data_IF_283514637113
#
_entry.id   IF_283514637113
#
_cell.length_a   1.000
_cell.length_b   1.000
_cell.length_c   1.000
_cell.angle_alpha   90.00
_cell.angle_beta   90.00
_cell.angle_gamma   90.00
#
_symmetry.space_group_name_H-M   'P 1'
#
loop_
_entity.id
_entity.type
_entity.pdbx_description
1 polymer ?
#
# COMPACT_ATOMS: atom_id res chain seq x y z
N UNK A 1 15.09 15.34 8.86
CA UNK A 1 14.20 15.98 9.69
C UNK A 1 13.96 16.94 7.99
N UNK A 2 14.86 17.58 7.76
CA UNK A 2 14.79 18.66 6.75
C UNK A 2 14.21 18.13 5.18
N UNK A 3 14.56 16.96 5.30
CA UNK A 3 14.15 16.28 3.78
C UNK A 3 12.68 15.45 3.56
N UNK A 4 11.90 14.87 4.75
CA UNK A 4 10.81 15.26 5.23
C UNK A 4 10.00 16.44 4.47
N UNK A 5 10.38 18.10 5.11
CA UNK A 5 9.98 18.64 5.20
C UNK A 5 9.57 19.39 3.49
N UNK A 6 10.64 19.35 2.93
CA UNK A 6 10.84 19.74 2.16
C UNK A 6 10.27 18.77 0.49
N UNK A 7 10.09 17.06 1.00
CA UNK A 7 9.07 16.51 -0.09
C UNK A 7 7.72 16.93 0.60
N UNK A 8 7.11 17.14 1.51
CA UNK A 8 5.89 17.87 1.65
C UNK A 8 5.64 19.17 1.46
N UNK A 9 6.67 19.83 1.13
CA UNK A 9 6.41 21.43 0.39
C UNK A 9 6.40 21.04 -1.07
N UNK A 10 7.35 19.79 -2.09
CA UNK A 10 7.28 19.59 -3.27
C UNK A 10 5.75 19.30 -3.54
N UNK A 11 5.07 18.26 -2.81
CA UNK A 11 4.11 17.60 -3.01
C UNK A 11 2.84 18.44 -2.64
N UNK A 12 3.12 19.31 -1.99
CA UNK A 12 2.02 20.60 -1.90
C UNK A 12 2.07 22.04 -2.50
N UNK A 13 3.15 22.17 -3.55
CA UNK A 13 3.64 23.23 -4.29
C UNK A 13 2.66 24.18 -4.60
N UNK A 14 1.38 23.50 -5.30
CA UNK A 14 0.32 24.26 -6.11
C UNK A 14 -0.41 25.35 -4.74
N UNK A 15 -0.73 24.29 -3.93
CA UNK A 15 -1.45 25.00 -2.25
C UNK A 15 -0.58 26.13 -2.10
N UNK A 16 0.79 25.28 -1.74
CA UNK A 16 1.60 26.91 -0.68
C UNK A 16 1.47 28.56 -1.81
N UNK A 17 1.93 27.94 -2.81
CA UNK A 17 1.65 28.99 -4.22
C UNK A 17 0.30 29.70 -4.47
N UNK A 18 -0.89 28.99 -3.65
CA UNK A 18 -2.27 29.77 -4.07
C UNK A 18 -2.41 30.27 -2.87
N UNK A 19 -1.86 29.86 -1.96
CA UNK A 19 -2.17 30.60 0.13
C UNK A 19 -1.35 31.99 0.02
N UNK A 20 0.20 32.06 -0.84
CA UNK A 20 0.75 32.56 -0.54
C UNK A 20 1.71 32.47 0.25
N UNK A 21 2.30 31.80 1.22
CA UNK A 21 2.46 31.07 2.02
C UNK A 21 4.24 30.79 2.15
N UNK A 22 4.79 31.00 1.11
CA UNK A 22 6.17 30.15 0.82
C UNK A 22 7.30 31.20 2.28
N UNK A 23 7.16 32.14 2.56
CA UNK A 23 7.64 32.74 2.97
C UNK A 23 7.83 31.85 4.98
N UNK A 24 6.71 31.21 4.87
CA UNK A 24 6.48 30.32 6.64
C UNK A 24 6.98 29.12 6.23
N UNK A 25 7.23 28.22 5.25
CA UNK A 25 7.41 27.39 4.82
C UNK A 25 8.99 27.49 4.51
N UNK A 26 9.43 28.64 4.07
CA UNK A 26 10.79 29.02 4.09
C UNK A 26 11.26 28.99 5.24
N UNK A 27 10.92 29.79 6.53
CA UNK A 27 11.43 29.88 7.53
C UNK A 27 11.81 28.59 8.13
N UNK A 28 10.83 27.81 8.57
CA UNK A 28 10.74 26.83 8.95
C UNK A 28 11.99 25.48 8.44
N UNK A 29 12.16 25.41 6.91
CA UNK A 29 13.67 24.73 6.27
C UNK A 29 14.22 25.57 6.85
N UNK A 30 14.69 26.96 6.93
CA UNK A 30 15.54 27.97 7.78
C UNK A 30 16.27 27.09 8.96
N UNK A 31 14.75 27.00 9.81
CA UNK A 31 14.93 26.54 11.19
C UNK A 31 15.46 25.11 11.57
N UNK A 32 15.10 24.17 10.54
CA UNK A 32 16.00 22.96 10.86
C UNK A 32 17.00 23.06 10.08
N UNK A 33 17.49 23.58 8.88
CA UNK A 33 18.80 23.86 8.55
C UNK A 33 19.93 24.10 9.65
N UNK A 34 19.21 25.49 10.32
CA UNK A 34 20.25 25.53 11.93
C UNK A 34 20.53 24.31 12.88
N UNK A 35 19.38 23.76 13.15
CA UNK A 35 19.60 22.20 13.68
C UNK A 35 21.02 21.75 13.37
N UNK A 36 20.70 21.10 11.80
CA UNK A 36 21.50 20.19 11.01
C UNK A 36 22.80 20.73 11.43
N UNK A 37 22.90 22.33 11.25
CA UNK A 37 24.44 22.72 11.07
C UNK A 37 25.29 22.82 12.62
N UNK A 38 24.41 22.60 13.57
CA UNK A 38 24.87 22.48 14.33
C UNK A 38 25.80 21.10 14.84
N UNK A 39 24.40 20.51 14.14
CA UNK A 39 25.62 18.64 14.51
C UNK A 39 26.51 18.35 13.44
N UNK A 40 26.65 19.07 12.21
CA UNK A 40 27.63 19.37 11.50
C UNK A 40 28.61 19.91 11.97
N UNK A 41 28.39 20.79 12.59
CA UNK A 41 29.74 21.57 13.08
C UNK A 41 30.36 20.92 14.34
N UNK A 42 29.63 20.31 15.36
CA UNK A 42 29.64 19.57 16.06
C UNK A 42 30.97 18.21 15.24
N UNK A 43 30.22 17.93 14.60
CA UNK A 43 30.89 16.70 14.09
C UNK A 43 32.54 16.58 12.83
N UNK A 44 32.29 18.35 12.63
CA UNK A 44 33.25 18.96 12.12
C UNK A 44 34.99 18.99 13.14
N UNK A 45 33.93 19.50 14.21
CA UNK A 45 35.40 19.80 15.09
C UNK A 45 35.57 18.27 15.83
N UNK A 46 34.77 17.57 16.05
CA UNK A 46 35.53 16.18 16.60
C UNK A 46 36.23 15.40 15.65
N UNK A 47 36.24 15.51 14.23
CA UNK A 47 37.08 15.07 13.21
C UNK A 47 38.39 15.63 13.04
N UNK A 48 38.51 17.20 13.44
CA UNK A 48 39.25 17.78 13.60
C UNK A 48 40.28 17.49 14.62
N UNK A 49 39.79 17.48 15.71
CA UNK A 49 40.32 16.53 16.74
C UNK A 49 40.94 15.42 16.61
N UNK A 50 40.44 14.11 15.91
CA UNK A 50 40.48 12.97 15.70
C UNK A 50 41.61 13.11 15.01
N UNK A 51 42.14 13.58 13.55
CA UNK A 51 42.96 14.17 12.81
C UNK A 51 44.58 15.06 13.76
N UNK A 52 43.98 15.93 14.47
CA UNK A 52 45.25 16.55 15.44
C UNK A 52 46.01 15.53 16.18
N UNK A 53 44.88 14.57 17.27
CA UNK A 53 45.25 13.36 17.78
C UNK A 53 46.00 12.33 16.98
N UNK A 54 45.75 11.95 15.73
CA UNK A 54 46.28 10.77 14.96
C UNK A 54 47.65 11.19 14.79
N UNK A 55 47.85 12.63 14.18
CA UNK A 55 49.09 12.96 13.31
C UNK A 55 50.15 13.46 14.52
N UNK A 56 49.63 13.51 15.95
CA UNK A 56 50.42 14.37 17.01
C UNK A 56 51.00 12.89 18.03
N UNK A 57 49.90 12.41 17.90
CA UNK A 57 50.47 10.77 19.34
C UNK A 57 51.95 9.43 18.66
N UNK A 58 51.57 9.64 17.58
CA UNK A 58 53.07 8.68 17.05
C UNK A 58 54.50 9.61 16.76
N UNK A 59 54.49 11.01 16.99
CA UNK A 59 55.53 11.80 16.97
C UNK A 59 55.97 11.57 18.64
N UNK A 60 54.85 11.97 19.65
CA UNK A 60 54.82 11.76 20.88
C UNK A 60 56.00 10.11 21.39
N UNK A 61 55.21 9.17 20.75
CA UNK A 61 55.21 7.68 20.97
C UNK A 61 56.88 7.24 21.08
N UNK A 62 57.46 8.00 19.43
CA UNK A 62 58.48 8.07 19.05
C UNK A 62 59.25 8.35 20.22
N UNK A 63 59.26 9.78 20.23
CA UNK A 63 60.40 10.91 21.50
C UNK A 63 60.33 9.83 22.65
N UNK A 64 59.11 9.50 23.38
CA UNK A 64 58.99 8.87 24.77
C UNK A 64 59.93 7.42 24.79
N UNK A 65 59.64 6.72 23.44
CA UNK A 65 60.25 5.45 23.60
C UNK A 65 61.81 5.72 23.54
N UNK A 66 62.11 6.58 22.64
CA UNK A 66 63.44 6.73 22.47
C UNK A 66 64.59 7.08 23.62
N UNK A 67 63.70 8.43 24.00
CA UNK A 67 63.69 8.86 25.12
C UNK A 67 64.24 8.20 26.34
N UNK A 68 62.86 6.99 26.55
CA UNK A 68 63.04 6.25 27.92
C UNK A 68 64.43 5.76 27.44
N UNK A 69 64.59 4.88 26.52
CA UNK A 69 65.90 3.35 26.22
C UNK A 69 66.92 4.53 26.42
N UNK A 70 67.04 5.90 25.86
CA UNK A 70 68.48 6.81 26.29
C UNK A 70 68.52 6.53 28.24
N UNK A 71 67.75 6.78 28.54
CA UNK A 71 68.07 7.30 29.72
C UNK A 71 67.83 5.95 30.94
N UNK A 72 67.77 4.59 30.45
CA UNK A 72 67.81 3.92 31.09
C UNK A 72 69.07 2.65 31.05
N UNK A 73 70.10 3.32 29.91
CA UNK A 73 71.45 3.26 29.41
C UNK A 73 71.19 2.49 28.60
N UNK A 74 70.63 2.39 27.45
CA UNK A 74 70.72 1.64 26.17
C UNK A 74 71.33 2.27 25.24
N UNK A 75 72.00 1.52 24.11
CA UNK A 75 73.18 1.84 23.11
C UNK A 75 72.19 2.74 22.03
N UNK A 76 71.89 3.49 21.61
CA UNK A 76 71.18 3.62 20.33
C UNK A 76 72.48 3.62 19.11
N UNK A 77 72.55 2.86 18.33
CA UNK A 77 72.87 2.31 17.27
C UNK A 77 72.09 3.54 15.70
N UNK A 78 72.52 3.81 15.24
CA UNK A 78 71.94 4.02 14.18
C UNK A 78 70.75 3.01 13.06
N UNK A 79 71.49 1.74 13.33
CA UNK A 79 70.55 0.65 12.97
C UNK A 79 69.21 -0.08 13.90
N UNK A 80 69.39 0.36 14.91
CA UNK A 80 68.35 -0.09 16.09
C UNK A 80 67.17 1.35 15.97
N UNK A 81 67.69 2.59 15.66
CA UNK A 81 66.65 3.95 15.63
C UNK A 81 65.96 3.29 14.23
N UNK A 82 66.49 3.25 12.97
CA UNK A 82 65.68 3.28 11.90
C UNK A 82 64.74 1.94 11.80
N UNK A 83 65.53 1.07 12.32
CA UNK A 83 64.54 -0.30 11.99
C UNK A 83 62.87 -0.41 13.48
N UNK A 84 63.55 0.70 14.10
CA UNK A 84 62.14 0.80 15.20
C UNK A 84 61.58 2.00 14.79
N UNK A 85 62.00 2.86 14.18
CA UNK A 85 61.01 3.94 13.64
C UNK A 85 60.34 3.13 12.27
N UNK A 86 60.90 2.61 11.13
CA UNK A 86 60.51 1.99 10.22
C UNK A 86 58.74 0.79 10.91
N UNK A 87 59.21 0.31 11.79
CA UNK A 87 58.35 -0.32 12.76
C UNK A 87 57.05 0.39 12.98
N UNK A 88 57.39 1.45 13.49
CA UNK A 88 56.34 2.66 14.41
C UNK A 88 55.58 2.79 12.90
N UNK A 89 55.89 3.59 12.25
CA UNK A 89 55.75 4.07 10.87
C UNK A 89 54.28 3.03 10.30
N UNK A 90 54.89 2.01 10.27
CA UNK A 90 53.56 0.90 9.68
C UNK A 90 52.94 0.46 10.72
N UNK A 91 53.11 0.47 12.16
CA UNK A 91 51.94 0.30 13.30
C UNK A 91 50.56 1.44 12.48
N UNK A 92 51.24 2.64 13.21
CA UNK A 92 50.67 4.20 12.21
C UNK A 92 49.45 3.47 11.57
N UNK A 93 49.79 2.92 9.99
CA UNK A 93 48.89 2.81 9.61
C UNK A 93 47.51 1.98 9.99
N UNK A 94 47.60 1.25 10.24
CA UNK A 94 46.89 -0.12 10.90
C UNK A 94 45.82 0.66 12.05
N UNK A 95 46.54 1.61 12.78
CA UNK A 95 45.78 2.11 13.65
C UNK A 95 45.04 3.52 13.31
N UNK A 96 45.34 3.74 12.75
CA UNK A 96 44.28 4.81 11.74
C UNK A 96 42.98 4.32 11.41
N UNK A 97 43.49 3.42 10.67
CA UNK A 97 41.88 2.21 10.14
C UNK A 97 40.98 2.08 10.67
N UNK A 98 41.01 1.21 11.79
CA UNK A 98 40.28 0.91 13.30
C UNK A 98 39.27 1.87 13.34
N UNK A 99 39.50 3.55 13.73
CA UNK A 99 38.53 4.26 13.97
C UNK A 99 37.80 4.93 12.58
N UNK A 100 38.78 4.68 11.61
CA UNK A 100 37.69 5.18 10.34
C UNK A 100 36.56 4.15 10.33
N UNK A 101 36.35 2.87 10.19
CA UNK A 101 35.50 1.82 10.06
C UNK A 101 34.86 1.64 10.90
N UNK A 102 34.69 2.37 12.08
CA UNK A 102 33.77 2.42 13.24
C UNK A 102 32.49 2.77 13.29
N UNK A 103 33.38 4.16 12.31
CA UNK A 103 31.52 5.04 11.83
C UNK A 103 30.69 4.06 10.28
N UNK A 104 31.91 3.47 9.79
CA UNK A 104 30.97 2.82 8.76
C UNK A 104 30.79 1.52 9.38
N UNK A 105 30.76 0.86 10.36
CA UNK A 105 29.64 -0.29 10.83
C UNK A 105 28.68 0.65 11.70
N UNK A 106 28.71 1.70 12.32
CA UNK A 106 27.38 2.30 12.42
C UNK A 106 26.66 2.43 11.89
N UNK A 107 26.69 2.84 10.68
CA UNK A 107 26.25 3.27 9.46
C UNK A 107 25.56 1.84 9.06
N UNK A 108 26.34 0.71 8.72
CA UNK A 108 25.85 -0.42 8.26
C UNK A 108 25.04 -0.84 9.50
N UNK A 109 24.97 -0.68 10.77
CA UNK A 109 24.11 -1.59 11.89
C UNK A 109 22.88 -0.60 11.72
N UNK A 110 22.32 0.52 11.43
CA UNK A 110 21.74 1.13 11.73
C UNK A 110 20.80 0.80 10.24
N UNK A 111 21.39 0.83 8.92
CA UNK A 111 21.09 0.28 7.68
C UNK A 111 20.41 -0.96 7.49
N UNK A 112 21.03 -1.74 8.19
CA UNK A 112 20.58 -3.28 9.05
C UNK A 112 19.59 -3.83 9.54
N UNK A 113 19.03 -2.52 10.50
CA UNK A 113 17.78 -2.81 11.45
C UNK A 113 17.25 -1.84 11.25
N UNK A 114 17.05 -1.27 9.72
CA UNK A 114 16.19 -0.49 9.21
C UNK A 114 15.53 -1.58 7.48
N UNK A 115 16.44 -2.31 7.26
CA UNK A 115 16.22 -3.20 6.47
C UNK A 115 15.38 -4.24 7.11
N UNK A 116 16.01 -4.75 8.08
CA UNK A 116 15.03 -5.94 8.83
C UNK A 116 14.53 -5.21 9.33
N UNK A 117 13.72 -4.34 9.73
CA UNK A 117 12.61 -3.86 10.11
C UNK A 117 10.86 -3.68 9.36
N UNK A 118 12.20 -3.32 7.81
CA UNK A 118 10.77 -3.35 7.00
C UNK A 118 10.93 -5.06 6.77
N UNK A 119 11.47 -5.80 6.22
CA UNK A 119 11.31 -7.24 5.69
C UNK A 119 10.23 -8.03 6.93
N UNK A 120 10.13 -7.72 8.08
CA UNK A 120 9.56 -8.11 8.85
C UNK A 120 7.79 -7.31 9.35
N UNK A 121 8.10 -6.10 8.16
CA UNK A 121 6.37 -5.64 8.22
C UNK A 121 5.25 -6.81 7.92
N UNK A 122 4.20 -6.49 8.45
CA UNK A 122 2.84 -7.78 8.24
C UNK A 122 2.83 -7.74 6.85
N UNK A 123 2.72 -8.77 6.09
CA UNK A 123 1.90 -8.92 4.82
C UNK A 123 0.49 -9.09 4.67
N UNK A 124 0.33 -8.87 3.42
CA UNK A 124 -0.93 -9.12 3.40
C UNK A 124 -1.36 -10.66 3.12
N UNK A 125 -2.03 -11.05 3.96
CA UNK A 125 -2.18 -12.58 3.96
C UNK A 125 -2.98 -13.10 2.42
N UNK A 126 -2.39 -14.00 1.80
CA UNK A 126 -2.84 -14.71 0.66
C UNK A 126 -4.27 -15.35 0.46
N UNK A 127 -5.05 -15.50 2.05
CA UNK A 127 -5.94 -16.15 2.44
C UNK A 127 -7.34 -15.40 2.31
N UNK A 128 -6.79 -14.50 1.57
CA UNK A 128 -8.24 -13.58 1.64
C UNK A 128 -9.24 -13.35 0.78
N UNK A 129 -9.01 -14.71 -0.39
CA UNK A 129 -9.51 -15.27 -0.92
C UNK A 129 -9.81 -16.86 -1.14
N UNK A 130 -10.91 -17.46 -0.94
CA UNK A 130 -11.05 -18.83 -0.69
C UNK A 130 -10.27 -19.86 -2.48
N UNK A 131 -9.66 -20.52 -1.83
CA UNK A 131 -9.11 -20.85 -2.92
C UNK A 131 -9.79 -22.18 -3.91
N UNK A 132 -10.98 -22.36 -2.73
CA UNK A 132 -12.16 -23.31 -3.16
C UNK A 132 -12.93 -22.08 -4.48
N UNK A 133 -12.51 -22.49 -5.23
CA UNK A 133 -13.44 -21.28 -6.55
C UNK A 133 -15.14 -21.87 -6.61
N UNK A 134 -15.84 -20.66 -6.82
CA UNK A 134 -17.58 -20.89 -6.47
C UNK A 134 -17.70 -22.45 -6.96
N UNK A 135 -17.40 -23.17 -7.39
CA UNK A 135 -18.35 -24.30 -7.91
C UNK A 135 -17.85 -25.57 -6.72
N UNK A 136 -16.64 -25.20 -6.09
CA UNK A 136 -16.34 -26.41 -5.04
C UNK A 136 -16.99 -25.93 -3.97
N UNK A 137 -17.09 -24.42 -3.38
CA UNK A 137 -17.64 -23.94 -2.00
C UNK A 137 -19.37 -24.26 -2.47
N UNK A 138 -20.02 -24.18 -3.54
CA UNK A 138 -21.22 -24.46 -3.71
C UNK A 138 -21.36 -26.20 -3.54
N UNK A 139 -20.60 -26.72 -3.77
CA UNK A 139 -20.65 -28.41 -3.68
C UNK A 139 -20.60 -28.90 -2.42
N UNK A 140 -19.82 -28.44 -1.59
CA UNK A 140 -19.46 -28.11 0.34
C UNK A 140 -20.85 -27.76 0.74
N UNK A 141 -21.36 -26.79 0.15
CA UNK A 141 -22.83 -26.13 0.71
C UNK A 141 -24.21 -27.13 0.37
N UNK A 142 -24.14 -27.03 -0.94
CA UNK A 142 -25.05 -28.21 -1.34
C UNK A 142 -25.49 -29.74 -0.55
N UNK A 143 -24.00 -30.36 -0.10
CA UNK A 143 -24.23 -31.34 0.37
C UNK A 143 -24.55 -31.35 2.03
N UNK A 144 -23.85 -30.16 2.75
CA UNK A 144 -24.50 -29.77 4.39
C UNK A 144 -25.94 -29.38 4.29
N UNK A 145 -26.57 -29.22 3.43
CA UNK A 145 -28.12 -28.63 2.79
C UNK A 145 -29.30 -30.00 2.54
N UNK A 146 -28.48 -31.07 2.06
CA UNK A 146 -28.75 -32.82 1.63
C UNK A 146 -28.89 -33.64 2.81
N UNK A 147 -27.72 -33.02 3.77
CA UNK A 147 -27.61 -34.49 5.13
C UNK A 147 -27.90 -33.61 6.30
N UNK A 148 -29.68 -33.20 6.37
CA UNK A 148 -30.36 -33.08 7.77
C UNK A 148 -31.73 -33.48 7.07
N UNK A 149 -32.20 -34.51 7.28
CA UNK A 149 -33.03 -35.67 7.24
C UNK A 149 -33.73 -35.19 8.33
N UNK A 150 -35.08 -33.78 8.58
CA UNK A 150 -35.43 -33.46 9.37
C UNK A 150 -36.44 -34.44 10.18
N UNK A 151 -35.50 -34.98 11.61
CA UNK A 151 -36.39 -35.50 12.60
C UNK A 151 -37.86 -34.89 12.44
N UNK A 152 -38.70 -35.65 12.81
CA UNK A 152 -40.07 -35.10 12.77
C UNK A 152 -41.07 -34.84 13.96
N UNK A 153 -40.11 -34.41 15.18
CA UNK A 153 -40.51 -34.48 16.48
C UNK A 153 -39.76 -33.51 17.26
N UNK A 154 -38.82 -32.58 15.99
CA UNK A 154 -38.11 -31.38 17.47
C UNK A 154 -38.81 -30.31 16.78
N UNK A 155 -39.69 -29.77 17.88
CA UNK A 155 -40.18 -28.24 18.01
C UNK A 155 -39.48 -27.17 17.92
N UNK A 156 -38.62 -26.44 16.77
CA UNK A 156 -37.66 -25.21 17.47
C UNK A 156 -37.62 -24.34 18.54
N UNK A 157 -36.44 -24.16 18.85
CA UNK A 157 -36.50 -23.03 19.86
C UNK A 157 -37.02 -21.76 20.11
N UNK A 158 -37.94 -21.62 20.43
CA UNK A 158 -38.42 -19.86 20.37
C UNK A 158 -37.94 -19.68 22.01
N UNK A 159 -37.01 -18.52 21.50
CA UNK A 159 -36.60 -17.36 22.70
C UNK A 159 -36.32 -16.13 21.92
N UNK A 160 -36.94 -15.28 21.72
CA UNK A 160 -37.42 -13.85 20.77
C UNK A 160 -36.50 -12.85 21.97
N UNK A 161 -35.31 -12.40 22.40
CA UNK A 161 -34.76 -11.83 23.23
C UNK A 161 -34.68 -10.19 23.08
N UNK A 162 -35.53 -9.48 23.68
CA UNK A 162 -36.19 -7.91 23.65
C UNK A 162 -35.16 -6.94 23.47
N UNK A 163 -33.91 -6.94 24.07
CA UNK A 163 -33.23 -6.29 24.55
C UNK A 163 -31.74 -6.00 24.35
N UNK A 164 -31.65 -6.30 22.77
CA UNK A 164 -30.45 -5.30 21.63
C UNK A 164 -31.26 -4.36 21.41
N UNK A 165 -30.04 -3.23 21.85
CA UNK A 165 -30.39 -1.53 20.92
C UNK A 165 -30.58 -2.05 19.25
N UNK A 166 -31.03 -1.67 18.59
CA UNK A 166 -31.33 -1.65 17.09
C UNK A 166 -29.65 -0.32 17.26
N UNK A 167 -28.69 -0.97 16.73
CA UNK A 167 -27.52 0.25 15.50
C UNK A 167 -28.23 0.53 14.77
N UNK A 168 -28.18 1.91 14.42
CA UNK A 168 -28.47 2.31 12.99
C UNK A 168 -27.66 2.67 12.79
N UNK A 169 -27.16 1.36 11.40
CA UNK A 169 -26.14 1.51 10.74
C UNK A 169 -26.21 0.93 9.43
N UNK A 170 -25.94 2.58 8.73
CA UNK A 170 -26.66 2.37 7.04
C UNK A 170 -26.25 1.72 6.18
N UNK A 171 -27.69 0.82 5.86
CA UNK A 171 -27.46 -0.30 4.65
C UNK A 171 -27.49 0.33 3.60
N UNK A 172 -26.41 -0.15 3.15
CA UNK A 172 -25.88 -0.14 1.56
C UNK A 172 -27.33 -0.65 0.65
N UNK A 173 -28.03 0.63 0.27
CA UNK A 173 -28.71 0.33 -0.95
C UNK A 173 -28.46 -0.51 -1.63
N UNK A 174 -28.34 -1.29 -1.96
CA UNK A 174 -28.01 -1.67 -3.40
C UNK A 174 -28.99 -2.03 -4.69
N UNK A 175 -29.56 -0.82 -5.16
CA UNK A 175 -30.55 -0.99 -5.95
C UNK A 175 -29.79 -1.57 -7.29
N UNK A 176 -29.95 -2.82 -7.42
CA UNK A 176 -29.49 -3.71 -8.91
C UNK A 176 -31.01 -3.53 -9.40
N UNK A 177 -31.02 -2.63 -10.54
CA UNK A 177 -31.20 -2.03 -11.65
C UNK A 177 -31.12 -2.93 -12.97
N UNK A 178 -32.03 -3.76 -13.04
CA UNK A 178 -31.91 -4.62 -14.21
C UNK A 178 -32.36 -3.92 -15.70
N UNK A 179 -31.38 -3.40 -16.41
CA UNK A 179 -32.20 -2.63 -18.00
C UNK A 179 -32.68 -4.45 -18.21
N UNK A 180 -33.79 -4.52 -18.19
CA UNK A 180 -34.23 -5.66 -19.22
C UNK A 180 -35.37 -4.88 -19.96
N UNK A 181 -35.12 -4.39 -21.58
CA UNK A 181 -36.02 -4.03 -22.62
C UNK A 181 -36.68 -5.41 -22.65
N UNK A 182 -37.82 -5.46 -22.09
CA UNK A 182 -39.27 -6.33 -22.55
C UNK A 182 -40.12 -4.88 -21.97
N UNK A 183 -40.75 -4.25 -22.92
CA UNK A 183 -41.82 -3.97 -23.17
C UNK A 183 -43.58 -4.60 -22.69
N UNK A 184 -43.91 -4.91 -21.67
CA UNK A 184 -45.37 -4.98 -21.49
C UNK A 184 -45.81 -4.52 -19.97
N UNK A 185 -46.76 -4.16 -19.92
CA UNK A 185 -47.58 -3.72 -18.34
C UNK A 185 -47.28 -4.23 -17.26
N UNK A 186 -47.28 -3.55 -16.09
CA UNK A 186 -48.12 -3.40 -15.00
C UNK A 186 -48.33 -2.35 -14.42
N UNK A 187 -49.18 -1.60 -14.11
CA UNK A 187 -49.90 -0.57 -13.45
C UNK A 187 -49.54 -0.84 -11.65
N UNK A 188 -49.31 0.42 -11.18
CA UNK A 188 -49.88 0.47 -9.72
C UNK A 188 -48.86 -0.23 -8.19
N UNK A 189 -48.10 0.94 -7.92
CA UNK A 189 -47.71 1.48 -6.70
C UNK A 189 -47.03 2.43 -6.08
N UNK A 190 -47.42 3.40 -5.90
CA UNK A 190 -47.22 5.12 -5.70
C UNK A 190 -46.13 5.23 -4.76
N UNK A 191 -45.24 5.83 -4.82
CA UNK A 191 -44.85 6.67 -3.48
C UNK A 191 -44.15 7.92 -4.25
N UNK A 192 -45.05 8.83 -3.78
CA UNK A 192 -45.02 10.51 -3.97
C UNK A 192 -43.57 11.17 -3.12
N UNK A 193 -43.25 11.83 -3.77
CA UNK A 193 -42.30 13.42 -3.30
C UNK A 193 -41.70 13.93 -4.17
N UNK A 194 -42.51 15.10 -4.51
CA UNK A 194 -41.64 15.80 -5.74
C UNK A 194 -40.65 16.61 -5.44
N UNK A 195 -39.34 16.96 -6.50
CA UNK A 195 -38.74 18.04 -6.31
C UNK A 195 -38.08 17.88 -8.33
N UNK A 196 -38.87 18.71 -8.96
CA UNK A 196 -38.63 18.84 -10.29
C UNK A 196 -37.01 19.14 -10.31
N UNK A 197 -36.49 18.48 -11.69
CA UNK A 197 -35.53 19.52 -12.47
C UNK A 197 -35.20 18.56 -13.67
N UNK A 198 -36.13 18.47 -14.54
CA UNK A 198 -35.75 17.53 -16.11
C UNK A 198 -34.70 17.32 -16.37
N UNK A 199 -33.71 16.06 -15.96
CA UNK A 199 -32.36 15.86 -16.60
C UNK A 199 -32.96 15.03 -17.67
N UNK A 200 -33.05 15.25 -19.36
CA UNK A 200 -33.43 14.94 -20.26
C UNK A 200 -32.64 12.59 -20.30
N UNK A 201 -33.48 12.13 -20.46
CA UNK A 201 -32.68 11.03 -21.00
C UNK A 201 -31.27 10.94 -21.56
N UNK A 202 -30.39 10.72 -21.61
CA UNK A 202 -29.15 10.26 -22.24
C UNK A 202 -29.44 9.41 -23.33
N UNK A 203 -29.79 9.86 -24.77
CA UNK A 203 -29.52 9.40 -26.04
C UNK A 203 -28.82 8.60 -26.15
N UNK A 204 -27.97 7.11 -25.48
CA UNK A 204 -27.23 6.49 -25.93
C UNK A 204 -27.26 6.16 -28.00
N UNK A 205 -26.02 6.35 -28.53
CA UNK A 205 -26.38 5.85 -29.68
C UNK A 205 -26.31 4.83 -29.84
N UNK A 206 -27.79 4.09 -30.54
CA UNK A 206 -27.63 2.96 -31.14
C UNK A 206 -27.05 2.73 -32.23
N UNK A 207 -25.32 2.53 -32.12
CA UNK A 207 -24.63 2.30 -32.99
C UNK A 207 -23.57 0.70 -32.46
N UNK A 208 -23.95 -0.49 -33.28
CA UNK A 208 -23.20 -1.46 -32.96
C UNK A 208 -21.55 -1.31 -32.29
N UNK A 209 -21.72 -1.31 -30.76
CA UNK A 209 -20.48 -1.20 -30.58
C UNK A 209 -19.48 -3.27 -30.30
N UNK A 210 -18.85 -3.54 -30.76
CA UNK A 210 -18.10 -4.40 -30.80
C UNK A 210 -17.05 -4.66 -29.53
N UNK A 211 -17.32 -4.33 -28.25
CA UNK A 211 -16.20 -4.03 -27.29
C UNK A 211 -16.63 -4.15 -26.16
N UNK A 212 -17.79 -5.08 -26.10
CA UNK A 212 -18.32 -5.96 -24.99
C UNK A 212 -19.05 -7.61 -25.72
N UNK A 213 -18.48 -8.36 -26.47
CA UNK A 213 -18.84 -9.74 -26.54
C UNK A 213 -18.78 -9.72 -24.99
N UNK A 214 -19.85 -8.99 -24.61
CA UNK A 214 -20.28 -9.94 -23.15
C UNK A 214 -20.50 -11.24 -23.55
N UNK A 215 -19.81 -12.13 -23.18
CA UNK A 215 -20.04 -13.47 -23.81
C UNK A 215 -21.76 -13.97 -23.47
N UNK A 216 -21.80 -14.89 -24.94
CA UNK A 216 -23.48 -14.51 -24.30
C UNK A 216 -24.28 -15.09 -23.20
N UNK A 217 -25.21 -15.01 -23.19
CA UNK A 217 -25.80 -15.47 -21.36
C UNK A 217 -25.86 -16.58 -21.41
N UNK A 218 -24.75 -17.67 -21.35
CA UNK A 218 -24.74 -19.21 -21.74
C UNK A 218 -23.98 -19.62 -19.96
N UNK A 219 -23.94 -18.79 -19.10
CA UNK A 219 -23.51 -19.54 -17.92
C UNK A 219 -24.43 -18.27 -16.64
N UNK A 220 -25.63 -18.84 -16.25
CA UNK A 220 -25.92 -18.15 -15.57
C UNK A 220 -24.91 -18.67 -13.81
N UNK A 221 -24.03 -18.02 -14.07
CA UNK A 221 -22.81 -19.12 -12.75
C UNK A 221 -22.64 -17.23 -11.97
N UNK A 222 -22.78 -17.19 -10.56
CA UNK A 222 -22.00 -16.00 -9.75
C UNK A 222 -20.70 -16.34 -9.86
N UNK A 223 -20.29 -15.15 -10.29
CA UNK A 223 -18.44 -14.90 -10.71
C UNK A 223 -18.08 -14.20 -8.92
N UNK A 224 -18.73 -13.72 -8.57
CA UNK A 224 -18.02 -13.08 -6.95
C UNK A 224 -19.22 -13.25 -6.09
N UNK A 225 -18.64 -13.91 -4.81
CA UNK A 225 -19.92 -13.88 -3.60
C UNK A 225 -19.32 -13.98 -2.05
N UNK A 226 -19.65 -13.20 -1.40
CA UNK A 226 -19.70 -12.96 -0.04
C UNK A 226 -20.35 -13.23 0.52
N UNK A 227 -20.07 -14.10 1.68
CA UNK A 227 -20.89 -14.68 2.72
C UNK A 227 -20.31 -14.54 4.21
N UNK A 228 -21.31 -13.51 4.90
CA UNK A 228 -21.10 -13.56 6.30
C UNK A 228 -19.75 -12.39 6.26
N UNK A 229 -19.17 -12.28 5.16
CA UNK A 229 -17.82 -11.22 5.27
C UNK A 229 -17.43 -10.07 6.19
N UNK A 230 -16.30 -9.73 6.68
CA UNK A 230 -15.74 -8.61 7.17
C UNK A 230 -14.73 -8.37 7.36
N UNK A 231 -14.63 -7.26 6.79
CA UNK A 231 -12.95 -6.83 6.34
C UNK A 231 -12.79 -5.44 7.12
N UNK A 232 -10.95 -5.45 7.13
CA UNK A 232 -10.29 -4.21 7.83
C UNK A 232 -9.07 -3.83 7.37
N UNK A 233 -8.32 -2.44 7.82
CA UNK A 233 -7.51 -1.97 6.74
C UNK A 233 -6.22 -2.42 7.72
N UNK A 234 -6.57 -2.02 8.62
CA UNK A 234 -5.02 -2.48 9.74
C UNK A 234 -5.78 -3.08 10.71
N UNK A 235 -5.01 -3.95 11.63
CA UNK A 235 -4.83 -4.86 12.49
C UNK A 235 -5.37 -4.25 13.70
N UNK A 236 -5.06 -2.66 14.01
CA UNK A 236 -5.67 -1.64 15.13
C UNK A 236 -6.48 -1.01 14.93
N UNK A 237 -6.84 -0.74 14.01
CA UNK A 237 -8.32 -0.54 13.56
C UNK A 237 -9.30 -1.23 14.52
N UNK A 238 -10.27 -0.01 15.55
CA UNK A 238 -10.65 -0.72 16.61
C UNK A 238 -12.14 -1.54 16.24
N UNK A 239 -12.48 -1.33 15.21
CA UNK A 239 -13.53 -1.76 14.41
C UNK A 239 -13.36 -2.62 13.08
N UNK A 240 -13.72 -2.99 12.12
CA UNK A 240 -14.05 -3.75 10.55
C UNK A 240 -14.85 -2.40 10.00
N UNK A 241 -14.31 -2.31 8.86
CA UNK A 241 -14.52 -1.06 7.55
C UNK A 241 -16.05 -1.67 7.33
N UNK A 242 -15.81 -3.20 7.18
CA UNK A 242 -17.22 -3.79 6.36
C UNK A 242 -17.77 -4.46 7.26
N UNK A 243 -18.96 -5.04 7.78
CA UNK A 243 -19.46 -6.33 8.73
C UNK A 243 -20.06 -7.01 8.17
N UNK A 244 -20.12 -8.12 7.85
CA UNK A 244 -21.02 -9.40 7.59
C UNK A 244 -22.21 -9.13 6.58
N UNK A 245 -21.04 -8.71 5.73
CA UNK A 245 -21.82 -8.57 4.00
C UNK A 245 -22.06 -10.01 3.52
N UNK A 246 -22.95 -10.41 2.99
CA UNK A 246 -23.50 -11.40 2.28
C UNK A 246 -24.32 -10.97 0.74
N UNK A 247 -23.58 -10.87 0.14
CA UNK A 247 -23.76 -10.33 -1.69
C UNK A 247 -23.66 -11.00 -2.82
N UNK A 248 -23.92 -11.31 -4.02
CA UNK A 248 -23.63 -11.98 -4.83
C UNK A 248 -23.74 -11.07 -6.30
N UNK A 249 -22.39 -11.65 -6.94
CA UNK A 249 -22.33 -11.07 -8.96
C UNK A 249 -22.67 -11.58 -9.36
N UNK A 250 -23.19 -11.67 -10.25
CA UNK A 250 -23.28 -12.71 -12.06
C UNK A 250 -22.60 -12.35 -12.75
N UNK A 251 -22.16 -13.25 -13.47
CA UNK A 251 -21.62 -13.38 -14.71
C UNK A 251 -21.89 -12.51 -15.32
N UNK A 252 -21.18 -11.72 -16.68
CA UNK A 252 -21.99 -11.10 -17.86
C UNK A 252 -23.07 -9.94 -17.13
N UNK A 253 -22.95 -9.30 -16.19
CA UNK A 253 -23.37 -8.37 -15.70
C UNK A 253 -22.75 -7.14 -15.43
N UNK A 254 -23.73 -5.76 -15.67
CA UNK A 254 -23.23 -4.53 -15.07
C UNK A 254 -24.09 -4.47 -13.80
N UNK A 255 -22.95 -4.15 -12.73
CA UNK A 255 -23.76 -3.61 -11.51
C UNK A 255 -22.84 -2.38 -10.96
N UNK A 256 -23.80 -1.71 -10.47
CA UNK A 256 -23.64 -0.33 -9.63
C UNK A 256 -23.45 -0.52 -8.43
N UNK A 257 -23.04 0.13 -7.34
CA UNK A 257 -22.94 0.25 -5.96
C UNK A 257 -23.09 1.38 -5.93
N UNK A 258 -23.57 2.24 -5.06
CA UNK A 258 -24.46 3.24 -4.63
C UNK A 258 -24.58 3.52 -3.27
N UNK A 259 -24.44 4.25 -2.63
CA UNK A 259 -24.29 4.83 -1.26
C UNK A 259 -23.77 5.89 -0.44
N UNK A 260 -23.80 6.33 0.50
CA UNK A 260 -23.71 7.73 0.76
C UNK A 260 -21.66 7.70 1.21
N UNK A 261 -21.37 8.79 1.21
CA UNK A 261 -19.93 8.90 1.55
C UNK A 261 -19.15 8.20 2.76
N UNK A 262 -18.10 7.78 2.37
CA UNK A 262 -17.47 6.86 4.03
C UNK A 262 -18.24 5.83 4.06
N UNK A 263 -19.26 5.01 3.03
CA UNK A 263 -20.40 3.75 3.40
C UNK A 263 -19.34 2.82 2.74
N UNK A 264 -18.17 2.65 2.85
CA UNK A 264 -17.42 1.74 2.56
C UNK A 264 -17.17 1.27 1.20
N UNK A 265 -17.99 1.70 0.54
CA UNK A 265 -17.99 1.12 -1.40
C UNK A 265 -16.58 1.22 -1.91
N UNK A 266 -15.20 1.70 -2.05
CA UNK A 266 -14.33 1.98 -2.64
C UNK A 266 -13.53 0.53 -1.66
N UNK A 267 -13.98 0.37 -0.50
CA UNK A 267 -13.34 -0.85 0.78
C UNK A 267 -14.00 -2.23 0.05
N UNK A 268 -15.41 -2.20 -0.15
CA UNK A 268 -15.68 -3.28 -1.02
C UNK A 268 -15.36 -3.83 -2.55
N UNK A 269 -14.52 -2.63 -3.46
CA UNK A 269 -13.64 -3.03 -4.43
C UNK A 269 -12.37 -3.14 -3.99
N UNK A 270 -11.69 -2.82 -2.97
CA UNK A 270 -10.40 -3.73 -2.15
C UNK A 270 -10.46 -4.54 -1.81
N UNK A 271 -11.72 -4.89 -0.88
CA UNK A 271 -11.84 -6.39 -0.45
C UNK A 271 -12.14 -7.94 -1.69
N UNK A 272 -12.43 -7.23 -3.18
CA UNK A 272 -12.24 -8.15 -3.85
C UNK A 272 -11.06 -8.45 -4.84
N UNK A 273 -9.79 -7.26 -4.55
CA UNK A 273 -8.63 -7.28 -5.01
C UNK A 273 -8.12 -7.57 -4.24
N UNK A 274 -8.04 -7.95 -2.89
CA UNK A 274 -7.49 -8.70 -1.66
C UNK A 274 -6.62 -7.57 -0.93
N UNK A 275 -7.06 -6.33 -1.25
CA UNK A 275 -5.92 -5.48 -0.73
C UNK A 275 -6.16 -5.29 0.77
N UNK A 276 -7.47 -5.79 1.33
CA UNK A 276 -7.97 -5.98 2.72
C UNK A 276 -8.07 -6.64 3.83
N UNK A 277 -7.61 -6.99 4.78
CA UNK A 277 -7.64 -8.24 5.53
C UNK A 277 -9.23 -8.67 5.72
N UNK A 278 -9.16 -9.74 5.54
CA UNK A 278 -10.87 -10.53 5.94
C UNK A 278 -10.14 -11.06 7.47
N UNK A 279 -11.50 -10.84 8.31
CA UNK A 279 -11.52 -11.18 9.73
C UNK A 279 -12.25 -12.76 9.60
N UNK A 280 -13.78 -12.28 9.05
CA UNK A 280 -14.79 -13.82 9.11
C UNK A 280 -15.21 -13.77 8.08
N UNK A 281 -16.44 -14.99 7.50
CA UNK A 281 -16.94 -15.37 6.70
C UNK A 281 -16.06 -15.52 5.29
N UNK A 282 -16.80 -15.77 4.34
CA UNK A 282 -15.86 -16.05 3.08
C UNK A 282 -15.97 -15.60 1.76
N UNK A 283 -15.04 -15.17 1.19
CA UNK A 283 -15.22 -14.65 -0.50
C UNK A 283 -14.29 -15.49 -1.44
N UNK A 284 -15.67 -15.73 -2.29
CA UNK A 284 -15.36 -16.70 -2.99
C UNK A 284 -15.36 -16.14 -4.43
N UNK A 285 -14.23 -16.43 -5.18
CA UNK A 285 -14.12 -15.30 -6.63
C UNK A 285 -14.53 -16.94 -7.86
N UNK A 286 -15.25 -16.58 -8.94
CA UNK A 286 -15.05 -17.54 -10.34
C UNK A 286 -13.93 -18.72 -10.34
N UNK A 287 -12.55 -18.02 -10.44
CA UNK A 287 -11.48 -18.37 -10.57
C UNK A 287 -10.62 -18.75 -9.60
N UNK A 288 -11.44 -18.47 -7.92
CA UNK A 288 -10.71 -18.77 -6.55
C UNK A 288 -9.22 -17.17 -7.15
N UNK A 289 -8.27 -17.08 -6.09
CA UNK A 289 -7.33 -16.35 -6.35
C UNK A 289 -6.36 -16.10 -7.37
N UNK A 290 -6.70 -17.18 -8.41
CA UNK A 290 -6.30 -16.45 -10.22
C UNK A 290 -7.08 -16.07 -11.32
N UNK A 291 -8.03 -15.57 -10.55
CA UNK A 291 -9.11 -14.43 -11.40
C UNK A 291 -8.44 -13.24 -12.02
N UNK A 292 -8.50 -13.35 -13.15
CA UNK A 292 -8.02 -11.75 -13.67
C UNK A 292 -9.01 -10.56 -13.04
N UNK A 293 -8.69 -9.65 -12.43
CA UNK A 293 -9.54 -8.57 -12.50
C UNK A 293 -8.43 -6.98 -12.78
N UNK A 294 -9.77 -6.45 -13.62
CA UNK A 294 -8.94 -5.49 -14.16
C UNK A 294 -9.34 -3.81 -13.41
N UNK A 295 -8.86 -3.25 -12.43
CA UNK A 295 -8.98 -2.45 -11.67
C UNK A 295 -8.68 -0.76 -12.28
N UNK A 296 -9.53 0.53 -11.72
CA UNK A 296 -9.45 1.84 -11.78
C UNK A 296 -9.36 2.45 -10.77
N UNK A 297 -8.35 3.12 -10.12
CA UNK A 297 -8.60 3.48 -8.81
C UNK A 297 -8.90 5.02 -9.11
N UNK A 298 -9.65 5.00 -7.42
CA UNK A 298 -10.16 6.79 -7.70
C UNK A 298 -8.93 7.83 -8.10
N UNK A 299 -8.09 7.74 -7.78
CA UNK A 299 -6.67 8.19 -7.98
C UNK A 299 -5.97 8.09 -9.08
N UNK A 300 -6.02 8.20 -10.09
CA UNK A 300 -5.35 7.38 -11.22
C UNK A 300 -3.59 7.41 -10.96
N UNK A 301 -2.90 6.54 -11.07
CA UNK A 301 -1.75 6.44 -11.07
C UNK A 301 -1.08 6.15 -12.72
N UNK A 302 0.15 7.05 -12.96
CA UNK A 302 0.37 7.34 -14.15
C UNK A 302 1.74 6.86 -14.32
N UNK A 303 2.44 5.88 -14.65
CA UNK A 303 4.01 5.50 -14.52
C UNK A 303 4.70 6.35 -15.54
N UNK A 304 5.89 6.86 -15.60
CA UNK A 304 6.77 7.62 -15.94
C UNK A 304 7.28 7.21 -16.82
N UNK A 305 6.55 7.66 -18.24
CA UNK A 305 6.55 6.70 -19.46
C UNK A 305 5.57 7.81 -20.74
N UNK A 306 5.86 7.19 -22.07
CA UNK A 306 4.37 7.82 -22.90
C UNK A 306 3.57 7.42 -22.94
N UNK A 307 2.37 8.18 -23.34
CA UNK A 307 1.00 7.84 -23.02
C UNK A 307 0.82 6.26 -24.00
N UNK A 308 1.32 6.11 -24.48
CA UNK A 308 1.32 4.37 -25.10
C UNK A 308 1.48 3.90 -24.73
N UNK A 309 2.78 4.10 -23.64
CA UNK A 309 2.82 2.94 -22.25
C UNK A 309 2.13 2.87 -21.23
N UNK A 310 1.81 3.86 -21.14
CA UNK A 310 0.96 4.12 -19.84
C UNK A 310 -0.59 3.01 -20.12
N UNK A 311 -0.93 3.31 -21.72
CA UNK A 311 -2.06 2.74 -22.35
C UNK A 311 -2.19 1.51 -22.35
N UNK A 312 -1.07 1.06 -22.80
CA UNK A 312 -0.39 -0.71 -23.29
C UNK A 312 0.13 -1.53 -21.64
N UNK A 313 0.62 -0.99 -20.77
CA UNK A 313 0.90 -1.57 -19.21
C UNK A 313 1.42 -2.48 -19.64
N UNK A 314 2.60 -2.69 -20.71
CA UNK A 314 3.28 -3.26 -20.61
C UNK A 314 2.59 -5.01 -21.87
N UNK A 315 1.37 -4.88 -22.52
CA UNK A 315 0.81 -5.46 -23.26
C UNK A 315 1.70 -5.04 -24.73
N UNK A 316 1.48 -6.39 -25.39
CA UNK A 316 1.94 -5.99 -26.86
C UNK A 316 1.36 -4.76 -27.82
N UNK A 317 1.65 -3.97 -28.28
CA UNK A 317 0.80 -2.64 -29.30
C UNK A 317 0.52 -3.49 -30.57
N UNK A 318 -1.27 -3.26 -30.41
CA UNK A 318 -2.19 -3.69 -31.61
C UNK A 318 -2.26 -2.55 -32.15
N UNK A 319 -1.93 -1.64 -33.45
CA UNK A 319 -3.23 -0.67 -33.56
C UNK A 319 -4.22 -0.61 -33.69
N UNK A 320 -4.73 -1.91 -34.09
CA UNK A 320 -6.21 -1.59 -34.52
C UNK A 320 -7.06 -1.82 -33.21
N UNK A 321 -6.60 -2.38 -32.32
CA UNK A 321 -7.14 -2.36 -30.70
C UNK A 321 -7.29 -1.25 -29.85
N UNK A 322 -5.84 -0.47 -30.40
CA UNK A 322 -5.14 0.72 -29.66
C UNK A 322 -6.48 2.01 -30.27
N UNK A 323 -6.05 2.39 -31.37
CA UNK A 323 -7.24 3.04 -31.60
C UNK A 323 -8.27 3.13 -31.58
N UNK A 324 -9.13 1.78 -31.65
CA UNK A 324 -10.18 2.03 -31.09
C UNK A 324 -10.61 2.15 -29.62
N UNK A 325 -9.72 1.97 -28.88
CA UNK A 325 -9.54 2.20 -27.36
C UNK A 325 -9.54 3.63 -27.53
N UNK A 326 -8.75 4.59 -27.82
CA UNK A 326 -8.29 5.72 -28.40
C UNK A 326 -10.00 6.49 -28.44
N UNK A 327 -10.16 6.16 -29.60
CA UNK A 327 -11.74 6.31 -30.22
C UNK A 327 -12.84 6.57 -29.08
N UNK A 328 -13.35 5.46 -28.58
CA UNK A 328 -13.92 5.34 -27.73
C UNK A 328 -13.99 5.93 -26.04
N UNK A 329 -12.57 6.60 -25.45
CA UNK A 329 -12.38 6.49 -24.62
C UNK A 329 -12.34 8.70 -24.89
N UNK A 330 -12.58 9.08 -26.32
CA UNK A 330 -12.39 9.97 -26.37
C UNK A 330 -11.33 11.08 -25.85
N UNK A 331 -9.99 10.41 -26.64
CA UNK A 331 -8.75 10.94 -26.19
C UNK A 331 -7.54 11.03 -27.39
N UNK A 332 -8.64 11.54 -28.13
CA UNK A 332 -7.67 11.94 -29.71
C UNK A 332 -7.41 13.52 -29.76
#
# INVERSE_FOLDING_TARGET
ARAKIMSGIVQGIRIIKFYATEYAFRDLVVKARKQEYKQLRSYLLLIALQEFFTSSIPMLTSLTTFGIYFVVGGNLSPEKLFTALSLMTTMRLTIRIIPEYTMEMINVSVSLRRISAFLHAPEIEEGNVDDGGIHSALSHNIARRTLIDPDPNVTPPTVWNPDVPLDMSDKISLVVSTSRTEQEDIMDAECSLHTSSAIQPIHLPTSETPFCDIPSPASEGISISFQNASFQWAPQDPHPTLRNISLEFKEAQLTSIIGHVGSGKSTLVHSIIGDVTRLDGHLLLKNGSKSKIAYCAQTPWIVNGTFRENVLMNEPFDEKKYNKIIEVCALE
#
